data_IF_800741677912
#
_entry.id   IF_800741677912
#
_cell.length_a   1.000
_cell.length_b   1.000
_cell.length_c   1.000
_cell.angle_alpha   90.00
_cell.angle_beta   90.00
_cell.angle_gamma   90.00
#
_symmetry.space_group_name_H-M   'P 1'
#
loop_
_entity.id
_entity.type
_entity.pdbx_description
1 polymer ?
#
# COMPACT_ATOMS: atom_id res chain seq x y z
N UNK A 1 30.89 5.95 31.12
CA UNK A 1 30.84 6.70 29.80
C UNK A 1 31.26 4.73 28.94
N UNK A 2 29.98 4.90 28.00
CA UNK A 2 30.64 3.51 26.93
C UNK A 2 30.79 4.29 26.09
N UNK A 3 31.97 3.85 24.98
CA UNK A 3 32.43 4.41 23.96
C UNK A 3 32.62 3.36 22.88
N UNK A 4 31.54 3.97 21.83
CA UNK A 4 31.39 2.81 20.88
C UNK A 4 31.91 3.15 19.54
N UNK A 5 32.59 2.48 19.29
CA UNK A 5 33.37 2.42 17.78
C UNK A 5 32.45 2.38 16.55
N UNK A 6 32.16 3.18 16.13
CA UNK A 6 31.79 3.35 14.77
C UNK A 6 32.64 3.50 13.75
N UNK A 7 31.58 2.60 12.46
CA UNK A 7 32.61 2.93 11.27
C UNK A 7 32.09 4.52 10.82
N UNK A 8 33.19 4.73 9.36
CA UNK A 8 32.44 6.40 9.06
C UNK A 8 31.48 6.40 8.52
N UNK A 9 31.09 5.27 7.91
CA UNK A 9 29.16 5.26 7.18
C UNK A 9 28.32 5.43 8.09
N UNK A 10 28.62 4.32 9.17
CA UNK A 10 27.65 4.67 9.95
C UNK A 10 27.30 6.19 10.58
N UNK A 11 28.60 6.37 10.71
CA UNK A 11 28.65 8.34 10.98
C UNK A 11 28.25 8.77 10.26
N UNK A 12 28.10 8.69 8.94
CA UNK A 12 27.47 9.58 8.47
C UNK A 12 25.99 9.37 8.37
N UNK A 13 25.41 8.29 8.47
CA UNK A 13 23.92 8.00 8.16
C UNK A 13 23.33 8.12 9.36
N UNK A 14 23.88 8.29 11.10
CA UNK A 14 24.00 8.54 11.65
C UNK A 14 23.54 10.38 12.11
N UNK A 15 24.36 10.95 11.55
CA UNK A 15 24.82 12.38 11.44
C UNK A 15 23.16 12.86 10.36
N UNK A 16 23.21 12.16 9.13
CA UNK A 16 21.84 12.60 8.48
C UNK A 16 20.92 12.56 9.02
N UNK A 17 20.31 11.56 9.91
CA UNK A 17 19.24 11.49 10.71
C UNK A 17 19.27 12.44 11.73
N UNK A 18 20.33 12.67 12.52
CA UNK A 18 20.10 13.43 13.23
C UNK A 18 19.59 15.00 13.42
N UNK A 19 20.85 15.71 11.80
CA UNK A 19 19.61 16.38 11.17
C UNK A 19 18.56 16.93 10.58
N UNK A 20 17.89 15.08 10.15
CA UNK A 20 16.36 15.55 10.16
C UNK A 20 15.54 15.74 11.52
N UNK A 21 15.83 14.83 12.43
CA UNK A 21 15.04 14.81 13.44
C UNK A 21 15.62 16.07 14.23
N UNK A 22 16.54 16.90 13.85
CA UNK A 22 16.64 18.13 14.35
C UNK A 22 15.64 19.66 13.58
N UNK A 23 15.56 18.97 12.20
CA UNK A 23 14.57 19.68 11.58
C UNK A 23 13.44 19.47 11.91
N UNK A 24 12.70 18.26 12.08
CA UNK A 24 11.54 17.89 12.38
C UNK A 24 11.05 18.28 13.69
N UNK A 25 12.13 18.46 14.59
CA UNK A 25 11.36 18.56 16.64
C UNK A 25 11.49 20.11 16.44
N UNK A 26 12.32 20.69 15.50
CA UNK A 26 13.08 21.98 15.95
C UNK A 26 14.12 22.03 17.23
N UNK A 27 14.74 21.07 17.67
CA UNK A 27 15.45 21.41 18.74
C UNK A 27 16.91 20.44 18.72
N UNK A 28 18.06 21.06 19.25
CA UNK A 28 19.30 20.74 19.27
C UNK A 28 18.82 18.86 19.81
N UNK A 29 18.99 18.02 19.23
CA UNK A 29 19.60 16.52 19.16
C UNK A 29 20.61 16.43 19.63
N UNK A 30 20.84 14.90 19.97
CA UNK A 30 22.19 14.40 20.46
C UNK A 30 22.14 13.14 19.42
N UNK A 31 23.66 12.36 19.25
CA UNK A 31 23.53 11.11 18.89
C UNK A 31 22.76 9.86 19.66
N UNK A 32 22.28 10.31 21.08
CA UNK A 32 21.90 9.27 21.67
C UNK A 32 20.46 9.59 21.31
N UNK A 33 19.73 10.38 21.17
CA UNK A 33 18.48 10.49 20.64
C UNK A 33 18.02 10.63 19.26
N UNK A 34 19.41 9.98 18.87
CA UNK A 34 18.95 9.82 17.35
C UNK A 34 19.35 8.02 17.29
N UNK A 35 19.84 7.29 17.68
CA UNK A 35 19.84 6.35 18.07
C UNK A 35 18.53 5.81 18.89
N UNK A 36 18.34 6.37 19.98
CA UNK A 36 16.72 6.03 20.48
C UNK A 36 15.44 6.26 19.62
N UNK A 37 15.97 6.95 18.51
CA UNK A 37 14.54 7.33 17.43
C UNK A 37 14.44 6.12 16.57
N UNK A 38 15.45 5.95 16.07
CA UNK A 38 16.31 4.66 15.01
C UNK A 38 15.42 3.41 15.96
N UNK A 39 15.95 3.00 17.53
CA UNK A 39 15.79 1.79 18.15
C UNK A 39 13.85 2.00 17.96
N UNK A 40 13.49 3.02 17.98
CA UNK A 40 11.70 3.20 18.61
C UNK A 40 11.38 3.06 17.61
N UNK A 41 11.42 3.61 16.14
CA UNK A 41 10.45 3.15 14.60
C UNK A 41 11.15 2.29 13.94
N UNK A 42 12.16 2.00 14.31
CA UNK A 42 12.60 0.73 13.91
C UNK A 42 11.75 -0.41 13.68
N UNK A 43 11.50 -1.61 12.79
CA UNK A 43 11.09 -2.61 12.76
C UNK A 43 11.84 -3.64 13.01
N UNK A 44 12.47 -4.34 13.55
CA UNK A 44 13.39 -5.46 13.28
C UNK A 44 12.44 -6.76 12.87
N UNK A 45 12.75 -7.13 11.14
CA UNK A 45 12.73 -8.19 11.01
C UNK A 45 13.35 -9.32 10.99
N UNK A 46 12.43 -10.71 10.71
CA UNK A 46 13.58 -11.68 10.83
C UNK A 46 14.53 -11.57 9.67
N UNK A 47 15.26 -12.47 9.42
CA UNK A 47 16.54 -12.14 8.03
C UNK A 47 16.05 -13.30 6.90
N UNK A 48 15.01 -14.33 7.31
CA UNK A 48 14.70 -15.20 6.27
C UNK A 48 13.43 -14.35 5.80
N UNK A 49 12.64 -13.86 6.30
CA UNK A 49 11.48 -13.05 5.53
C UNK A 49 12.23 -11.66 4.81
N UNK A 50 13.28 -11.04 5.11
CA UNK A 50 14.12 -9.75 4.61
C UNK A 50 14.34 -10.40 2.95
N UNK A 51 15.49 -12.02 2.94
CA UNK A 51 15.71 -12.45 2.24
C UNK A 51 14.21 -13.04 0.96
N UNK A 52 13.00 -13.57 1.63
CA UNK A 52 12.37 -13.86 1.07
C UNK A 52 11.65 -12.30 0.17
N UNK A 53 11.56 -11.10 1.03
CA UNK A 53 11.40 -10.44 -0.26
C UNK A 53 12.22 -9.91 -1.21
N UNK A 54 13.68 -10.02 -0.61
CA UNK A 54 14.71 -9.52 -2.30
C UNK A 54 14.35 -10.91 -3.11
N UNK A 55 14.20 -12.00 -2.72
CA UNK A 55 13.98 -12.84 -3.82
C UNK A 55 12.73 -12.83 -4.81
N UNK A 56 11.80 -12.45 -3.98
CA UNK A 56 10.37 -12.42 -4.81
C UNK A 56 10.95 -10.76 -5.39
N UNK A 57 11.39 -9.75 -4.85
CA UNK A 57 11.67 -8.34 -6.11
C UNK A 57 12.54 -8.82 -7.01
N UNK A 58 13.43 -9.20 -7.19
CA UNK A 58 14.13 -9.77 -8.11
C UNK A 58 14.02 -10.83 -9.14
N UNK A 59 12.52 -11.58 -8.94
CA UNK A 59 12.16 -12.75 -9.65
C UNK A 59 11.20 -12.06 -10.76
N UNK A 60 10.30 -11.11 -9.51
CA UNK A 60 9.14 -10.33 -10.32
C UNK A 60 9.48 -8.91 -10.30
N UNK A 61 10.39 -8.06 -11.28
CA UNK A 61 11.01 -6.87 -11.20
C UNK A 61 9.55 -5.92 -12.60
N UNK A 62 8.87 -6.71 -13.00
CA UNK A 62 7.65 -6.14 -13.77
C UNK A 62 6.35 -5.71 -12.70
N UNK A 63 6.97 -5.82 -11.18
CA UNK A 63 5.86 -5.16 -10.30
C UNK A 63 6.46 -3.92 -10.26
N UNK A 64 7.51 -3.21 -10.70
CA UNK A 64 8.46 -1.99 -10.18
C UNK A 64 8.85 -2.13 -9.27
N UNK A 65 9.08 -2.92 -7.75
CA UNK A 65 9.77 -2.70 -6.45
C UNK A 65 10.92 -2.64 -6.93
N UNK A 66 11.88 -1.59 -6.38
CA UNK A 66 13.24 -1.11 -6.37
C UNK A 66 14.01 -1.79 -5.00
N UNK A 67 12.71 -1.39 -4.04
CA UNK A 67 13.87 -1.68 -2.11
C UNK A 67 12.51 -2.59 -1.78
N UNK A 68 13.15 -3.17 -0.74
CA UNK A 68 12.23 -3.95 0.52
C UNK A 68 11.45 -3.13 0.89
N UNK A 69 11.88 -1.64 1.44
CA UNK A 69 11.43 -0.94 2.30
C UNK A 69 10.11 -0.34 1.34
N UNK A 70 10.40 -0.33 0.07
CA UNK A 70 9.35 -0.16 -0.43
C UNK A 70 7.98 -1.02 -0.40
N UNK A 71 8.52 -2.30 -1.01
CA UNK A 71 7.23 -3.68 -1.14
C UNK A 71 6.97 -3.56 0.80
N UNK A 72 7.68 -3.31 1.53
CA UNK A 72 7.32 -3.41 3.19
C UNK A 72 6.12 -2.62 3.38
N UNK A 73 6.52 -1.27 2.69
CA UNK A 73 5.44 0.01 2.89
C UNK A 73 4.22 -0.73 2.54
N UNK A 74 3.92 -0.70 1.17
CA UNK A 74 2.95 -1.25 0.59
C UNK A 74 2.55 -2.08 1.61
N UNK A 75 2.54 -3.40 1.55
CA UNK A 75 2.00 -4.56 1.89
C UNK A 75 1.46 -3.85 3.49
N UNK A 76 2.05 -3.08 4.37
CA UNK A 76 1.35 -2.73 5.60
C UNK A 76 0.21 -1.68 5.20
N UNK A 77 0.50 -0.91 4.36
CA UNK A 77 -0.72 -0.14 4.07
C UNK A 77 -2.08 -0.91 3.46
N UNK A 78 -1.78 -1.78 2.06
CA UNK A 78 -2.91 -3.08 2.04
C UNK A 78 -3.38 -3.16 3.02
N UNK A 79 -2.80 -3.97 4.01
CA UNK A 79 -2.92 -4.53 5.06
C UNK A 79 -4.31 -4.00 6.19
N UNK A 80 -3.23 -2.51 6.38
CA UNK A 80 -4.49 -1.33 7.00
C UNK A 80 -5.78 -0.73 6.72
N UNK A 81 -5.59 -0.88 4.97
CA UNK A 81 -6.63 -0.45 4.42
C UNK A 81 -7.97 -1.71 4.40
N UNK A 82 -7.29 -3.08 4.64
CA UNK A 82 -8.20 -4.07 4.73
C UNK A 82 -9.03 -4.15 5.90
N UNK A 83 -8.10 -4.23 6.89
CA UNK A 83 -8.41 -3.81 8.06
C UNK A 83 -9.45 -2.54 8.53
N UNK A 84 -9.66 -1.89 8.00
CA UNK A 84 -10.09 -0.40 7.59
C UNK A 84 -11.35 -0.56 7.38
N UNK A 85 -11.64 -1.84 6.59
CA UNK A 85 -13.08 -1.81 5.52
C UNK A 85 -13.22 -0.54 4.57
N UNK A 86 -12.37 -0.19 4.62
CA UNK A 86 -12.05 0.78 3.49
C UNK A 86 -12.36 0.30 1.87
N UNK A 87 -12.29 -1.00 1.62
CA UNK A 87 -12.39 -1.73 0.24
C UNK A 87 -12.64 -3.34 0.75
N UNK A 88 -13.93 -3.41 0.24
CA UNK A 88 -14.05 -5.36 0.01
C UNK A 88 -13.67 -5.10 -1.08
N UNK A 89 -13.17 -7.08 -1.03
CA UNK A 89 -12.04 -7.36 -2.30
C UNK A 89 -13.31 -8.63 -2.71
N UNK A 90 -13.25 -8.23 -4.25
CA UNK A 90 -13.65 -9.61 -4.58
C UNK A 90 -12.80 -10.56 -5.44
N UNK A 91 -12.71 -11.82 -4.75
CA UNK A 91 -11.62 -12.90 -5.03
C UNK A 91 -12.64 -13.97 -6.59
N UNK A 92 -11.87 -13.25 -7.21
CA UNK A 92 -12.05 -14.13 -8.67
C UNK A 92 -10.99 -14.71 -9.49
N UNK A 93 -11.07 -16.26 -8.94
CA UNK A 93 -10.21 -17.23 -9.77
C UNK A 93 -9.03 -16.67 -11.41
N UNK A 94 -8.22 -16.83 -10.73
CA UNK A 94 -7.24 -16.08 -11.80
C UNK A 94 -7.75 -16.68 -13.52
N UNK A 95 -8.10 -17.90 -13.69
CA UNK A 95 -8.66 -18.98 -14.84
C UNK A 95 -9.88 -17.93 -15.00
N UNK A 96 -10.52 -17.56 -14.03
CA UNK A 96 -12.14 -17.38 -15.02
C UNK A 96 -12.23 -15.60 -15.23
N UNK A 97 -10.91 -14.92 -14.36
CA UNK A 97 -10.83 -13.71 -14.74
C UNK A 97 -10.18 -13.36 -15.66
N UNK A 98 -9.12 -14.50 -16.46
CA UNK A 98 -8.12 -14.25 -17.66
C UNK A 98 -9.25 -14.59 -18.67
N UNK A 99 -10.09 -15.63 -18.15
CA UNK A 99 -11.43 -15.77 -19.68
C UNK A 99 -11.90 -14.98 -19.43
N UNK A 100 -12.65 -13.67 -18.56
CA UNK A 100 -13.50 -12.92 -18.58
C UNK A 100 -13.09 -11.66 -19.31
N UNK A 101 -11.53 -11.52 -19.25
CA UNK A 101 -10.66 -10.61 -19.93
C UNK A 101 -10.53 -10.75 -21.49
N UNK A 102 -10.83 -12.21 -21.32
CA UNK A 102 -10.65 -12.55 -22.98
C UNK A 102 -11.89 -12.47 -23.56
N UNK A 103 -13.05 -12.56 -22.89
CA UNK A 103 -14.39 -12.25 -23.00
C UNK A 103 -14.95 -10.70 -23.57
N UNK A 104 -14.57 -9.97 -22.63
CA UNK A 104 -14.45 -8.55 -22.77
C UNK A 104 -13.62 -7.86 -24.04
N UNK A 105 -12.36 -8.87 -24.17
CA UNK A 105 -11.58 -8.38 -26.07
C UNK A 105 -12.77 -8.41 -27.08
N UNK A 106 -12.89 -9.79 -26.89
CA UNK A 106 -13.38 -10.78 -28.10
C UNK A 106 -14.77 -10.02 -28.59
N UNK A 107 -15.65 -9.71 -27.80
CA UNK A 107 -16.78 -9.26 -27.84
C UNK A 107 -17.29 -7.66 -27.68
N UNK A 108 -16.19 -7.00 -27.96
CA UNK A 108 -16.29 -5.95 -27.92
C UNK A 108 -17.27 -4.64 -27.16
N UNK A 109 -17.24 -5.32 -25.89
CA UNK A 109 -18.15 -4.99 -24.72
C UNK A 109 -18.37 -3.61 -24.70
N UNK A 110 -17.51 -2.42 -25.05
CA UNK A 110 -17.28 -1.32 -24.59
C UNK A 110 -16.47 -1.35 -23.25
N UNK A 111 -16.08 -2.13 -22.66
CA UNK A 111 -15.15 -1.94 -21.25
C UNK A 111 -13.69 -2.49 -21.30
N UNK A 112 -12.67 -1.59 -21.08
CA UNK A 112 -11.55 -1.61 -21.18
C UNK A 112 -10.53 -3.09 -20.71
N UNK A 113 -11.65 -2.99 -19.53
CA UNK A 113 -10.74 -4.79 -18.53
C UNK A 113 -12.15 -5.11 -17.86
N UNK A 114 -11.31 -6.52 -17.05
CA UNK A 114 -12.75 -6.77 -16.38
C UNK A 114 -13.16 -6.17 -14.87
N UNK A 115 -12.10 -5.18 -14.63
CA UNK A 115 -12.12 -4.50 -13.14
C UNK A 115 -12.63 -2.82 -14.08
N UNK A 116 -13.10 -2.10 -15.05
CA UNK A 116 -13.86 -1.45 -15.66
C UNK A 116 -15.37 -1.95 -15.92
N UNK A 117 -15.16 -3.26 -16.27
CA UNK A 117 -16.86 -3.70 -16.17
C UNK A 117 -17.01 -3.64 -14.72
N UNK A 118 -16.54 -4.46 -13.85
CA UNK A 118 -17.19 -4.82 -12.41
C UNK A 118 -17.54 -3.13 -11.78
N UNK A 119 -16.77 -2.02 -12.12
CA UNK A 119 -16.86 -1.00 -11.76
C UNK A 119 -17.90 0.31 -12.17
N UNK A 120 -18.40 -0.07 -13.87
CA UNK A 120 -18.86 0.15 -14.41
C UNK A 120 -20.32 -0.11 -13.95
N UNK A 121 -20.68 -1.30 -13.67
CA UNK A 121 -21.85 -2.16 -13.23
C UNK A 121 -22.14 -1.75 -11.69
N UNK A 122 -21.44 -1.67 -10.73
CA UNK A 122 -20.99 -1.06 -9.59
C UNK A 122 -22.06 0.34 -9.58
N UNK A 123 -21.53 1.13 -10.38
CA UNK A 123 -22.29 2.63 -10.16
C UNK A 123 -23.61 2.63 -10.99
N UNK A 124 -23.45 1.83 -11.84
CA UNK A 124 -24.64 1.90 -12.68
C UNK A 124 -25.94 1.41 -11.91
N UNK A 125 -25.39 0.25 -10.93
CA UNK A 125 -26.53 -0.05 -9.81
C UNK A 125 -26.44 0.88 -8.59
N UNK A 126 -25.77 1.32 -7.99
CA UNK A 126 -25.77 2.79 -7.19
C UNK A 126 -26.45 3.73 -7.85
N UNK A 127 -26.82 3.85 -8.83
CA UNK A 127 -27.45 4.84 -9.77
C UNK A 127 -28.93 4.28 -9.63
N UNK A 128 -29.16 3.63 -10.27
CA UNK A 128 -30.67 3.18 -10.28
C UNK A 128 -31.35 3.36 -8.97
N UNK A 129 -30.03 2.32 -8.37
CA UNK A 129 -30.69 2.21 -6.52
C UNK A 129 -31.00 4.06 -5.99
N UNK A 130 -30.47 4.61 -6.33
CA UNK A 130 -30.50 6.48 -5.65
C UNK A 130 -32.13 6.66 -6.64
N UNK A 131 -31.90 6.55 -7.85
CA UNK A 131 -32.90 7.48 -8.55
C UNK A 131 -34.50 6.23 -8.20
N UNK A 132 -34.30 5.07 -7.74
CA UNK A 132 -35.54 4.71 -7.04
C UNK A 132 -35.99 4.93 -5.84
N UNK A 133 -34.67 5.23 -4.87
CA UNK A 133 -35.35 5.86 -3.33
C UNK A 133 -35.67 7.03 -3.49
N UNK A 134 -34.99 8.00 -4.19
CA UNK A 134 -35.92 9.67 -4.50
C UNK A 134 -37.29 9.35 -5.08
N UNK A 135 -37.14 8.45 -6.01
CA UNK A 135 -38.94 8.25 -6.57
C UNK A 135 -39.91 7.94 -5.53
N UNK A 136 -39.63 7.23 -4.66
CA UNK A 136 -40.24 6.79 -3.79
C UNK A 136 -40.59 7.98 -2.56
N UNK A 137 -39.61 8.07 -1.92
CA UNK A 137 -39.41 9.57 -0.97
C UNK A 137 -40.97 11.11 -1.80
N UNK A 138 -40.43 10.79 -3.40
CA UNK A 138 -41.23 12.05 -3.93
C UNK A 138 -42.58 11.27 -3.97
N UNK A 139 -42.90 10.45 -4.01
CA UNK A 139 -44.55 9.60 -3.74
C UNK A 139 -44.89 9.66 -2.05
N UNK A 140 -44.13 9.34 -1.15
CA UNK A 140 -44.54 9.61 0.27
C UNK A 140 -44.84 10.69 0.84
N UNK A 141 -44.32 11.69 0.05
CA UNK A 141 -44.74 13.35 0.20
C UNK A 141 -45.55 13.91 -0.08
N UNK A 142 -46.68 13.07 -1.44
CA UNK A 142 -47.56 13.46 -2.31
C UNK A 142 -48.33 12.91 -1.32
#
# INVERSE_FOLDING_TARGET
MKTLRISDDAHQKLTALLGEITAQTMKMQTYTDAIESLLSQSVILPPELLNEIQSFIEENKQLGYTTREEFIRDAIRYRLRFLRDQYEYIEIPVEEYEKLQQAIQDMDTGFLSVNDFIDQQVRNLLEKHAAWTKQKEDYEKR
#
